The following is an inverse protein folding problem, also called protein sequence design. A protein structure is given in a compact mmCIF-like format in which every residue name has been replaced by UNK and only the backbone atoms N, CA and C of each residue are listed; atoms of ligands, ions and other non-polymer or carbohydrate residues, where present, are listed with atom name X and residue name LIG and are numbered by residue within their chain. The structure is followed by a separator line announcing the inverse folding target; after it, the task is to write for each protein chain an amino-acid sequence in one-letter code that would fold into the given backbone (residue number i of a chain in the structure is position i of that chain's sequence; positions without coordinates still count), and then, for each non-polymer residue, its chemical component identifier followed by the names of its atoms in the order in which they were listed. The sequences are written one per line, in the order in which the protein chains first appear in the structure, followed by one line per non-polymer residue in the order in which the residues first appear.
data_IF_025596024936
#
_entry.id   IF_025596024936
#
_cell.length_a   1.000
_cell.length_b   1.000
_cell.length_c   1.000
_cell.angle_alpha   90.00
_cell.angle_beta   90.00
_cell.angle_gamma   90.00
#
_symmetry.space_group_name_H-M   'P 1'
#
loop_
_entity.id
_entity.type
_entity.pdbx_description
1 polymer ?
#
# COMPACT_ATOMS: atom_id res chain seq x y z
N UNK A 1 -24.59 -17.15 10.74
CA UNK A 1 -23.17 -17.15 9.91
C UNK A 1 -22.07 -17.27 10.71
N UNK A 2 -21.75 -18.82 11.28
CA UNK A 2 -20.86 -18.99 12.75
C UNK A 2 -19.34 -18.58 12.20
N UNK A 3 -19.35 -17.65 13.67
CA UNK A 3 -17.60 -16.86 13.42
C UNK A 3 -17.13 -18.31 14.14
N UNK A 4 -16.07 -18.67 13.73
CA UNK A 4 -14.67 -19.72 14.30
C UNK A 4 -13.81 -18.81 14.70
N UNK A 5 -13.91 -18.80 16.23
CA UNK A 5 -12.86 -17.85 16.68
C UNK A 5 -11.41 -19.03 17.12
N UNK A 6 -10.86 -18.27 17.05
CA UNK A 6 -9.45 -18.86 16.79
C UNK A 6 -8.76 -19.32 18.75
N UNK A 7 -8.32 -20.51 19.03
CA UNK A 7 -7.60 -20.47 20.72
C UNK A 7 -7.20 -19.60 20.37
N UNK A 8 -7.11 -18.46 21.58
CA UNK A 8 -5.96 -17.36 21.68
C UNK A 8 -4.62 -18.34 22.18
N UNK A 9 -4.75 -19.12 22.57
CA UNK A 9 -3.73 -19.36 23.50
C UNK A 9 -2.79 -20.72 22.85
N UNK A 10 -3.47 -21.04 21.48
CA UNK A 10 -2.62 -21.89 20.67
C UNK A 10 -2.20 -20.48 19.25
N UNK A 11 -2.77 -19.85 19.14
CA UNK A 11 -2.41 -19.04 18.55
C UNK A 11 -1.25 -18.02 19.01
N UNK A 12 -1.35 -18.04 20.20
CA UNK A 12 0.07 -17.00 20.71
C UNK A 12 1.74 -18.18 20.77
N UNK A 13 1.28 -19.19 20.62
CA UNK A 13 2.32 -20.59 20.49
C UNK A 13 2.53 -20.49 18.73
N UNK A 14 1.89 -19.90 17.54
CA UNK A 14 2.63 -20.11 16.25
C UNK A 14 3.52 -19.64 16.69
N UNK A 15 4.85 -20.18 15.31
CA UNK A 15 5.37 -19.93 15.08
C UNK A 15 5.43 -18.33 13.49
N UNK A 16 5.71 -17.09 13.83
CA UNK A 16 5.97 -15.77 13.10
C UNK A 16 6.29 -16.17 11.93
N UNK A 17 5.90 -16.64 11.33
CA UNK A 17 6.42 -17.28 9.90
C UNK A 17 5.08 -17.10 8.32
N UNK A 18 5.75 -16.97 7.41
CA UNK A 18 4.44 -17.08 6.73
C UNK A 18 4.06 -17.94 6.03
N UNK A 19 3.00 -18.82 5.80
CA UNK A 19 2.13 -19.70 5.36
C UNK A 19 3.13 -20.14 3.72
N UNK A 20 3.85 -19.14 3.01
CA UNK A 20 4.54 -19.70 1.95
C UNK A 20 5.80 -20.42 2.50
N UNK A 21 6.62 -19.42 3.43
CA UNK A 21 7.81 -20.09 4.35
C UNK A 21 7.22 -21.42 4.92
N UNK A 22 6.31 -21.78 5.43
CA UNK A 22 6.20 -22.40 6.38
C UNK A 22 5.86 -24.07 5.72
N UNK A 23 5.24 -23.45 4.95
CA UNK A 23 4.21 -25.07 4.08
C UNK A 23 5.00 -24.83 2.18
N UNK A 24 4.95 -23.98 1.69
CA UNK A 24 4.29 -23.93 0.46
C UNK A 24 5.91 -23.82 0.04
N UNK A 25 7.24 -24.03 0.54
CA UNK A 25 8.52 -23.71 -0.11
C UNK A 25 8.82 -25.07 0.19
N UNK A 26 8.23 -26.01 1.40
CA UNK A 26 8.20 -27.17 1.84
C UNK A 26 7.02 -28.30 1.18
N UNK A 27 6.10 -27.91 0.73
CA UNK A 27 5.47 -29.02 0.14
C UNK A 27 6.04 -29.53 -1.46
N UNK A 28 5.68 -30.81 -1.03
CA UNK A 28 5.81 -31.53 -2.72
C UNK A 28 4.50 -31.62 -3.60
N UNK A 29 3.65 -31.00 -3.08
CA UNK A 29 2.19 -31.08 -3.17
C UNK A 29 1.51 -29.88 -4.29
N UNK A 30 2.37 -28.70 -4.22
CA UNK A 30 2.01 -27.61 -4.95
C UNK A 30 1.57 -27.58 -5.95
N UNK A 31 0.70 -27.47 -6.57
CA UNK A 31 0.98 -26.89 -8.12
C UNK A 31 0.55 -25.20 -8.47
N UNK A 32 1.36 -24.92 -9.53
CA UNK A 32 1.65 -23.74 -10.13
C UNK A 32 0.77 -24.04 -11.51
N UNK A 33 -0.48 -22.95 -11.50
CA UNK A 33 -0.86 -22.23 -12.50
C UNK A 33 -1.12 -21.15 -12.88
N UNK A 34 -0.05 -21.06 -14.27
CA UNK A 34 0.29 -19.37 -15.01
C UNK A 34 -0.76 -19.05 -14.91
N UNK A 35 -0.88 -17.47 -14.50
CA UNK A 35 -1.82 -16.65 -14.36
C UNK A 35 -1.43 -15.48 -15.22
N UNK A 36 -2.10 -14.64 -16.34
CA UNK A 36 -1.90 -13.33 -17.01
C UNK A 36 -3.00 -12.69 -16.89
N UNK A 37 -3.48 -11.87 -15.68
CA UNK A 37 -4.80 -11.37 -15.22
C UNK A 37 -4.20 -9.91 -15.32
N UNK A 38 -3.20 -9.26 -14.99
CA UNK A 38 -2.36 -8.04 -14.84
C UNK A 38 -2.56 -7.82 -13.39
N UNK A 39 -2.46 -8.82 -12.42
CA UNK A 39 -2.62 -9.13 -11.03
C UNK A 39 -1.21 -7.96 -10.75
N UNK A 40 -1.76 -7.22 -9.44
CA UNK A 40 -0.91 -6.67 -8.95
C UNK A 40 -0.78 -6.21 -7.20
N UNK A 41 0.58 -6.30 -6.61
CA UNK A 41 -0.15 -6.41 -5.13
C UNK A 41 0.13 -5.51 -4.35
N UNK A 42 -1.08 -4.84 -3.68
CA UNK A 42 -1.52 -3.38 -3.44
C UNK A 42 -0.92 -3.57 -2.06
N UNK A 43 0.24 -3.32 -1.53
CA UNK A 43 0.63 -3.59 -0.26
C UNK A 43 1.47 -2.73 -0.08
N UNK A 44 1.16 -1.38 -0.52
CA UNK A 44 1.81 0.35 -0.19
C UNK A 44 1.20 1.22 -1.10
N UNK A 45 1.57 2.05 -0.67
CA UNK A 45 1.10 3.50 -1.01
C UNK A 45 1.50 3.83 -2.38
N UNK A 46 2.78 3.34 -2.74
CA UNK A 46 3.66 3.46 -3.93
C UNK A 46 2.94 2.42 -4.89
N UNK A 47 2.63 1.17 -5.06
CA UNK A 47 1.71 0.10 -5.30
C UNK A 47 0.63 1.12 -5.94
N UNK A 48 -0.12 1.67 -4.95
CA UNK A 48 -1.42 2.36 -5.58
C UNK A 48 -1.00 3.73 -6.60
N UNK A 49 0.05 4.21 -6.01
CA UNK A 49 0.50 5.40 -6.48
C UNK A 49 0.84 5.12 -8.28
N UNK A 50 1.47 3.52 -8.40
CA UNK A 50 1.75 2.89 -9.74
C UNK A 50 0.76 2.40 -10.78
N UNK A 51 -0.69 2.29 -10.38
CA UNK A 51 -2.04 2.06 -11.19
C UNK A 51 -2.63 2.29 -11.09
N UNK A 52 -2.61 3.85 -10.41
CA UNK A 52 -3.42 5.13 -10.79
C UNK A 52 -2.73 5.61 -12.10
N UNK A 53 -4.40 6.18 -12.53
CA UNK A 53 -3.79 7.30 -13.77
C UNK A 53 -3.72 8.36 -13.29
N UNK A 54 -2.28 8.85 -13.64
CA UNK A 54 -1.95 9.67 -13.36
C UNK A 54 -1.53 10.71 -14.22
N UNK A 55 -1.31 12.25 -13.89
CA UNK A 55 -0.99 13.66 -14.85
C UNK A 55 0.17 13.49 -16.07
N UNK A 56 0.36 14.50 -16.70
CA UNK A 56 1.78 14.73 -17.53
C UNK A 56 2.73 14.45 -16.80
N UNK A 57 3.36 14.90 -15.18
CA UNK A 57 3.94 15.13 -14.65
C UNK A 57 4.00 13.92 -13.76
N UNK A 58 3.11 12.59 -13.87
CA UNK A 58 3.80 11.99 -13.41
C UNK A 58 2.63 11.57 -11.71
N UNK A 59 1.55 12.88 -11.24
CA UNK A 59 0.93 13.06 -9.89
C UNK A 59 -0.03 12.25 -9.78
N UNK A 60 -0.46 12.07 -8.90
CA UNK A 60 -1.98 11.58 -8.65
C UNK A 60 -2.50 12.29 -7.55
N UNK A 61 -3.88 13.10 -7.53
CA UNK A 61 -4.41 13.48 -6.68
C UNK A 61 -5.79 13.30 -6.39
N UNK A 62 -5.88 13.33 -5.30
CA UNK A 62 -7.06 12.60 -4.83
C UNK A 62 -7.35 13.58 -3.44
N UNK A 63 -9.07 14.36 -3.26
CA UNK A 63 -9.27 15.18 -2.42
C UNK A 63 -9.23 16.54 -3.22
N UNK A 64 -9.49 17.55 -1.92
CA UNK A 64 -9.11 19.20 -2.38
C UNK A 64 -7.71 19.20 -2.35
N UNK A 65 -6.73 19.62 -3.27
CA UNK A 65 -5.74 19.63 -3.57
C UNK A 65 -5.08 20.93 -4.25
N UNK A 66 -4.20 21.73 -3.80
CA UNK A 66 -3.60 22.78 -4.44
C UNK A 66 -1.93 22.25 -4.88
N UNK A 67 -1.32 22.47 -5.84
CA UNK A 67 -0.19 21.79 -6.18
C UNK A 67 0.74 22.67 -7.10
N UNK A 68 1.33 22.69 -6.94
CA UNK A 68 2.66 23.88 -8.00
C UNK A 68 3.91 23.30 -7.98
N UNK A 69 4.55 23.19 -9.04
CA UNK A 69 5.87 22.64 -9.20
C UNK A 69 5.91 21.20 -8.53
N UNK A 70 5.23 20.44 -9.15
CA UNK A 70 5.39 18.66 -8.38
C UNK A 70 5.13 18.04 -9.48
N UNK A 71 6.36 16.62 -9.16
CA UNK A 71 6.44 15.69 -10.04
C UNK A 71 6.43 14.65 -9.14
N UNK A 72 5.96 13.10 -9.85
CA UNK A 72 5.94 11.59 -9.49
C UNK A 72 5.50 11.71 -7.90
N UNK A 73 4.15 12.52 -7.44
CA UNK A 73 3.61 12.29 -6.23
C UNK A 73 2.30 11.75 -6.18
N UNK A 74 1.90 11.40 -5.06
CA UNK A 74 0.52 10.87 -4.46
C UNK A 74 0.29 11.55 -3.53
N UNK A 75 -0.84 12.65 -3.95
CA UNK A 75 -1.39 13.13 -3.07
C UNK A 75 -2.64 13.04 -2.48
N UNK A 76 -3.16 12.56 -0.87
CA UNK A 76 -4.64 12.12 -1.24
C UNK A 76 -4.98 12.86 0.63
N UNK A 77 -6.00 13.66 0.39
CA UNK A 77 -6.78 14.17 1.29
C UNK A 77 -8.10 13.96 1.42
N UNK A 78 -8.47 13.35 3.13
CA UNK A 78 -9.84 13.11 3.05
C UNK A 78 -10.91 14.30 3.65
N UNK A 79 -9.88 14.77 4.44
CA UNK A 79 -11.29 16.15 5.27
C UNK A 79 -10.64 17.18 5.14
N UNK A 80 -8.78 17.97 4.89
CA UNK A 80 -8.50 19.20 4.55
C UNK A 80 -8.23 19.31 3.02
N UNK A 81 -7.80 20.61 2.79
CA UNK A 81 -6.87 20.94 1.91
C UNK A 81 -5.24 20.75 1.91
N UNK A 82 -4.85 20.36 0.97
CA UNK A 82 -3.37 20.17 0.85
C UNK A 82 -2.78 21.05 -0.32
N UNK A 83 -1.81 21.93 0.37
CA UNK A 83 -1.23 23.00 -0.47
C UNK A 83 0.24 21.77 -0.16
N UNK A 84 0.60 21.75 -1.66
CA UNK A 84 1.84 21.17 -2.18
C UNK A 84 2.60 22.11 -3.15
N UNK A 85 3.77 22.32 -2.67
CA UNK A 85 4.71 23.02 -3.66
C UNK A 85 5.99 22.74 -3.83
N UNK A 86 6.35 22.69 -4.69
CA UNK A 86 8.22 22.27 -5.32
C UNK A 86 8.30 20.48 -4.74
N UNK A 87 7.25 20.13 -4.60
CA UNK A 87 8.17 18.60 -3.94
C UNK A 87 8.00 17.62 -4.98
N UNK A 88 9.01 16.75 -5.03
CA UNK A 88 9.31 15.39 -6.54
C UNK A 88 9.19 14.19 -5.49
N UNK A 89 8.83 12.97 -6.03
CA UNK A 89 9.08 11.93 -5.38
C UNK A 89 8.22 11.24 -4.38
N UNK A 90 7.00 11.82 -3.84
CA UNK A 90 6.69 12.28 -2.67
C UNK A 90 5.22 11.52 -2.60
N UNK A 91 4.99 10.73 -1.41
CA UNK A 91 3.60 10.43 -0.80
C UNK A 91 3.34 11.23 0.47
N UNK A 92 1.73 11.87 0.17
CA UNK A 92 1.24 12.32 1.12
C UNK A 92 -0.08 11.50 1.38
N UNK A 93 -0.66 11.14 2.74
CA UNK A 93 -1.65 10.61 2.67
C UNK A 93 -2.23 11.76 4.22
N UNK A 94 -3.49 12.19 4.05
CA UNK A 94 -4.31 12.80 5.05
C UNK A 94 -4.99 12.15 5.65
N UNK A 95 -5.29 12.38 6.71
CA UNK A 95 -6.68 11.35 7.07
C UNK A 95 -7.34 12.19 8.33
N UNK A 96 -8.62 11.72 8.80
CA UNK A 96 -8.81 12.88 9.86
C UNK A 96 -7.85 13.11 11.32
N UNK A 97 -7.21 11.86 11.00
CA UNK A 97 -6.48 11.54 12.80
C UNK A 97 -4.87 11.45 12.63
N UNK A 98 -4.51 11.10 11.41
CA UNK A 98 -3.20 11.34 10.66
C UNK A 98 -2.58 12.04 9.29
N UNK A 99 -1.60 12.79 9.60
CA UNK A 99 -0.67 12.66 8.16
C UNK A 99 0.78 12.16 7.90
N UNK A 100 0.60 11.26 6.81
CA UNK A 100 1.75 10.61 6.50
C UNK A 100 2.48 11.12 4.98
N UNK A 101 3.35 11.59 5.72
CA UNK A 101 4.78 11.92 4.60
C UNK A 101 5.89 10.91 4.36
N UNK A 102 6.22 10.69 2.85
CA UNK A 102 6.89 9.65 3.07
C UNK A 102 7.83 9.44 1.38
N UNK A 103 9.02 9.24 1.60
CA UNK A 103 9.39 9.03 -0.08
C UNK A 103 8.77 7.70 -0.66
N UNK A 104 8.79 7.83 -1.95
CA UNK A 104 8.04 6.60 -2.53
C UNK A 104 9.19 5.30 -2.58
N UNK A 105 9.70 5.45 -2.69
CA UNK A 105 10.58 4.30 -1.98
C UNK A 105 10.79 3.35 -0.55
N UNK A 106 10.42 4.20 -0.20
CA UNK A 106 10.56 4.47 1.80
C UNK A 106 8.99 3.77 1.96
N UNK A 107 7.99 3.84 1.39
CA UNK A 107 6.76 4.20 1.84
C UNK A 107 6.16 2.29 2.28
N UNK A 108 7.04 1.60 1.78
CA UNK A 108 7.19 0.11 2.19
C UNK A 108 7.18 0.09 3.63
N UNK A 109 7.91 0.84 4.52
CA UNK A 109 8.32 0.98 5.53
C UNK A 109 7.45 1.30 6.77
N UNK A 110 6.40 1.81 6.14
CA UNK A 110 5.08 2.42 6.76
C UNK A 110 4.55 1.20 7.34
N UNK A 111 4.22 0.57 8.55
CA UNK A 111 3.43 -0.45 9.06
C UNK A 111 2.13 -0.21 9.65
#
# INVERSE_FOLDING_TARGET
MDFQRINPDKFINCPNISVDVAVMEKTKKGTVLPLDAGWKDIGSWNSVWEISKKDKYGNKFEGDIVAKDISNCYLRGESRLIAAIGLKDLIVVETKDAVLIADQKQSQKVR
#
